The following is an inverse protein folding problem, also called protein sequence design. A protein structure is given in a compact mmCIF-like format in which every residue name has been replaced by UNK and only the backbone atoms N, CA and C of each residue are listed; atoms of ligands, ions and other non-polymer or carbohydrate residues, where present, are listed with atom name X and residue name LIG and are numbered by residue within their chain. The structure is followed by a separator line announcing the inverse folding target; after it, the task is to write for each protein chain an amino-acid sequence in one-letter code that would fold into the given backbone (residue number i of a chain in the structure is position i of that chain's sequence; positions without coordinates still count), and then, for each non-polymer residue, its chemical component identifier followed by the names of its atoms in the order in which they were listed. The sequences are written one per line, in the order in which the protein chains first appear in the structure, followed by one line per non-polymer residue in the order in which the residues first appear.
data_IF_862802292471
#
_entry.id   IF_862802292471
#
_cell.length_a   1.000
_cell.length_b   1.000
_cell.length_c   1.000
_cell.angle_alpha   90.00
_cell.angle_beta   90.00
_cell.angle_gamma   90.00
#
_symmetry.space_group_name_H-M   'P 1'
#
loop_
_entity.id
_entity.type
_entity.pdbx_description
1 polymer ?
#
# COMPACT_ATOMS: atom_id res chain seq x y z
N UNK A 1 -3.33 28.75 16.71
CA UNK A 1 -3.04 29.14 15.01
C UNK A 1 -2.98 28.04 14.60
N UNK A 2 -3.80 28.12 13.67
CA UNK A 2 -4.78 26.30 13.24
C UNK A 2 -4.07 25.92 11.70
N UNK A 3 -3.37 25.12 11.72
CA UNK A 3 -2.60 24.80 10.13
C UNK A 3 -3.68 24.17 9.65
N UNK A 4 -4.03 24.76 8.53
CA UNK A 4 -5.03 24.49 6.86
C UNK A 4 -4.51 23.53 6.35
N UNK A 5 -5.60 22.31 6.38
CA UNK A 5 -5.04 21.03 5.64
C UNK A 5 -5.30 21.03 4.41
N UNK A 6 -3.98 21.10 3.32
CA UNK A 6 -4.08 21.73 2.20
C UNK A 6 -4.58 20.52 1.26
N UNK A 7 -5.75 20.53 0.72
CA UNK A 7 -6.79 19.38 0.33
C UNK A 7 -6.56 19.71 -1.31
N UNK A 8 -5.71 19.12 -1.51
CA UNK A 8 -5.55 19.04 -3.50
C UNK A 8 -6.27 18.77 -4.18
N UNK A 9 -7.53 19.13 -4.84
CA UNK A 9 -8.77 18.83 -5.68
C UNK A 9 -7.91 18.44 -7.01
N UNK A 10 -8.13 16.95 -7.99
CA UNK A 10 -7.80 16.72 -8.66
C UNK A 10 -8.89 16.34 -9.48
N UNK A 11 -9.32 17.05 -10.81
CA UNK A 11 -9.97 17.03 -12.06
C UNK A 11 -10.23 15.86 -12.67
N UNK A 12 -10.91 15.07 -13.76
CA UNK A 12 -10.41 14.04 -14.44
C UNK A 12 -9.70 14.19 -15.35
N UNK A 13 -8.96 15.22 -15.18
CA UNK A 13 -7.72 15.57 -15.99
C UNK A 13 -6.48 15.77 -15.31
N UNK A 14 -5.98 15.39 -14.03
CA UNK A 14 -5.31 15.64 -13.28
C UNK A 14 -5.36 17.12 -12.53
N UNK A 15 -5.76 18.26 -13.34
CA UNK A 15 -5.83 19.38 -12.80
C UNK A 15 -5.86 19.93 -11.07
N UNK A 16 -5.81 20.64 -10.94
CA UNK A 16 -6.17 21.48 -9.51
C UNK A 16 -7.56 22.55 -9.82
N UNK A 17 -8.39 22.05 -9.71
CA UNK A 17 -10.12 22.17 -10.20
C UNK A 17 -10.84 22.82 -9.19
N UNK A 18 -11.72 23.41 -9.10
CA UNK A 18 -13.58 23.49 -8.33
C UNK A 18 -14.20 22.31 -8.02
N UNK A 19 -14.34 21.64 -7.30
CA UNK A 19 -15.09 21.09 -6.84
C UNK A 19 -16.63 21.00 -7.46
N UNK A 20 -16.94 19.63 -8.41
CA UNK A 20 -17.61 18.56 -8.91
C UNK A 20 -17.68 17.24 -9.27
N UNK A 21 -17.76 17.01 -8.16
CA UNK A 21 -17.92 15.04 -8.46
C UNK A 21 -17.26 14.75 -7.19
N UNK A 22 -18.47 14.35 -5.89
CA UNK A 22 -17.58 13.77 -4.86
C UNK A 22 -17.31 12.36 -4.73
N UNK A 23 -16.77 11.88 -4.82
CA UNK A 23 -15.66 11.18 -4.02
C UNK A 23 -14.92 11.58 -2.70
N UNK A 24 -15.44 10.68 -1.42
CA UNK A 24 -15.15 11.45 -0.39
C UNK A 24 -13.12 11.31 -0.42
N UNK A 25 -13.42 12.34 -0.50
CA UNK A 25 -11.23 12.26 -0.24
C UNK A 25 -10.84 11.83 0.67
N UNK A 26 -10.44 10.26 0.86
CA UNK A 26 -9.31 9.91 0.94
C UNK A 26 -8.20 10.74 1.23
N UNK A 27 -7.52 11.63 1.61
CA UNK A 27 -6.55 12.97 0.86
C UNK A 27 -5.38 11.64 0.94
N UNK A 28 -4.81 11.66 -0.43
CA UNK A 28 -3.63 11.22 -0.94
C UNK A 28 -2.45 11.39 -0.16
N UNK A 29 -2.37 12.20 0.34
CA UNK A 29 -1.41 12.96 1.17
C UNK A 29 -1.56 12.02 2.82
N UNK A 30 -2.72 12.32 3.01
CA UNK A 30 -2.84 11.56 4.57
C UNK A 30 -2.99 10.15 4.62
N UNK A 31 -2.86 9.44 3.51
CA UNK A 31 -2.86 7.88 2.95
C UNK A 31 -1.41 8.06 3.08
N UNK A 32 -0.58 8.64 2.12
CA UNK A 32 0.59 8.28 2.19
C UNK A 32 1.49 8.69 3.53
N UNK A 33 1.06 9.63 4.08
CA UNK A 33 1.68 9.83 5.27
C UNK A 33 0.84 8.78 6.52
N UNK A 34 0.31 8.04 6.76
CA UNK A 34 -0.22 7.05 7.51
C UNK A 34 0.74 5.76 7.07
N UNK A 35 0.84 5.61 5.51
CA UNK A 35 1.72 4.25 5.40
C UNK A 35 3.16 4.63 5.72
N UNK A 36 4.04 5.82 5.53
CA UNK A 36 4.90 5.94 5.80
C UNK A 36 4.81 5.82 7.59
N UNK A 37 4.03 6.48 8.30
CA UNK A 37 4.30 6.07 9.52
C UNK A 37 3.97 4.64 10.24
N UNK A 38 3.47 4.41 9.29
CA UNK A 38 3.36 2.52 9.59
C UNK A 38 4.54 2.11 9.61
N UNK A 39 5.20 1.99 7.95
CA UNK A 39 6.32 1.70 8.11
C UNK A 39 7.88 1.80 9.25
N UNK A 40 7.27 3.28 9.52
CA UNK A 40 8.49 3.73 10.40
C UNK A 40 8.01 3.05 11.92
N UNK A 41 6.84 2.37 12.45
CA UNK A 41 6.77 1.84 13.83
C UNK A 41 7.25 0.34 13.80
N UNK A 42 6.43 0.23 12.62
CA UNK A 42 7.08 -1.13 12.11
C UNK A 42 8.71 -1.83 12.13
N UNK A 43 9.24 -0.56 11.58
CA UNK A 43 10.80 -0.97 11.90
C UNK A 43 11.37 -0.69 13.11
N UNK A 44 10.63 0.41 13.87
CA UNK A 44 10.97 0.47 15.59
C UNK A 44 10.45 -0.61 16.43
N UNK A 45 9.41 -1.42 15.81
CA UNK A 45 8.84 -3.21 16.39
C UNK A 45 9.88 -3.99 16.33
N UNK A 46 10.80 -4.21 15.06
CA UNK A 46 11.79 -5.28 14.84
C UNK A 46 12.81 -4.37 15.54
N UNK A 47 13.47 -3.54 15.89
CA UNK A 47 14.47 -3.10 16.44
C UNK A 47 14.44 -3.57 18.17
N UNK A 48 13.05 -2.91 18.99
CA UNK A 48 12.70 -3.77 19.81
C UNK A 48 12.94 -5.12 20.35
N UNK A 49 11.73 -5.51 19.04
CA UNK A 49 12.29 -7.49 19.53
C UNK A 49 14.03 -8.01 19.16
N UNK A 50 15.05 -7.48 17.88
CA UNK A 50 16.08 -7.73 18.31
C UNK A 50 16.64 -7.45 19.13
N UNK A 51 16.37 -6.38 19.89
CA UNK A 51 16.77 -5.85 21.11
C UNK A 51 16.70 -7.34 22.63
N UNK A 52 15.05 -7.25 22.60
CA UNK A 52 14.58 -8.45 23.47
C UNK A 52 15.30 -9.78 23.16
N UNK A 53 15.38 -10.27 22.02
CA UNK A 53 16.18 -11.69 21.68
C UNK A 53 17.27 -11.70 22.05
N UNK A 54 18.53 -10.18 21.84
CA UNK A 54 19.29 -10.09 22.71
C UNK A 54 19.92 -10.61 23.47
N UNK A 55 19.01 -9.82 24.52
CA UNK A 55 18.96 -9.85 26.21
C UNK A 55 18.80 -11.32 26.30
N UNK A 56 17.73 -11.94 26.19
CA UNK A 56 17.01 -13.18 26.54
C UNK A 56 18.31 -14.28 26.35
N UNK A 57 18.58 -14.45 24.97
CA UNK A 57 19.68 -14.98 24.35
C UNK A 57 21.21 -15.24 25.35
N UNK A 58 21.80 -13.69 25.75
CA UNK A 58 22.74 -13.16 26.08
C UNK A 58 22.49 -14.25 28.02
N UNK A 59 21.16 -13.75 28.37
CA UNK A 59 20.59 -14.42 29.59
C UNK A 59 20.43 -15.91 29.85
N UNK A 60 20.68 -16.51 28.99
CA UNK A 60 20.19 -18.03 28.14
C UNK A 60 18.88 -18.70 28.67
N UNK A 61 17.93 -17.79 28.61
CA UNK A 61 16.59 -17.41 28.99
C UNK A 61 15.91 -18.35 27.82
N UNK A 62 16.23 -18.32 26.33
CA UNK A 62 15.96 -18.56 25.61
C UNK A 62 14.54 -17.75 24.51
N UNK A 63 13.90 -17.44 23.46
CA UNK A 63 13.00 -16.63 23.13
C UNK A 63 12.58 -17.44 22.23
N UNK A 64 11.27 -17.45 21.98
CA UNK A 64 10.40 -17.49 21.15
C UNK A 64 10.82 -17.18 19.56
N UNK A 65 10.35 -18.15 18.90
CA UNK A 65 10.61 -17.65 17.32
C UNK A 65 8.91 -17.07 16.66
N UNK A 66 9.19 -15.61 16.47
CA UNK A 66 8.13 -14.47 16.31
C UNK A 66 8.37 -14.84 14.63
N UNK A 67 7.17 -14.98 13.92
CA UNK A 67 6.75 -14.87 12.36
C UNK A 67 5.58 -14.05 11.63
N UNK A 68 6.28 -13.28 10.85
CA UNK A 68 5.29 -12.55 10.32
C UNK A 68 4.92 -13.48 9.27
N UNK A 69 3.38 -13.82 9.50
CA UNK A 69 2.71 -15.11 8.29
C UNK A 69 2.27 -14.33 7.17
N UNK A 70 2.98 -14.42 6.06
CA UNK A 70 2.90 -14.15 4.38
C UNK A 70 1.31 -14.29 4.16
N UNK A 71 0.48 -13.89 4.35
CA UNK A 71 -0.93 -14.23 4.55
C UNK A 71 -1.50 -15.34 3.21
N UNK A 72 -1.40 -15.38 1.47
CA UNK A 72 -1.73 -15.75 0.72
C UNK A 72 -0.91 -17.20 0.07
N UNK A 73 0.89 -17.13 0.48
CA UNK A 73 1.44 -18.40 0.40
C UNK A 73 2.42 -18.74 1.33
N UNK A 74 2.69 -20.18 2.15
CA UNK A 74 4.13 -20.00 2.53
C UNK A 74 4.39 -20.33 4.49
N UNK A 75 5.65 -20.75 4.64
CA UNK A 75 5.88 -20.32 5.84
C UNK A 75 6.35 -18.98 6.03
N UNK A 76 6.04 -18.85 7.38
CA UNK A 76 6.36 -16.99 7.92
C UNK A 76 7.90 -16.85 7.89
N UNK A 77 7.97 -15.33 7.77
CA UNK A 77 8.77 -14.83 7.77
C UNK A 77 9.72 -14.68 8.88
N UNK A 78 10.88 -15.43 9.67
CA UNK A 78 10.82 -15.05 10.74
C UNK A 78 11.47 -13.32 11.49
N UNK A 79 10.57 -13.07 12.29
CA UNK A 79 11.40 -12.08 12.80
C UNK A 79 12.28 -11.57 13.74
N UNK A 80 12.61 -12.62 14.64
CA UNK A 80 13.86 -12.94 15.81
C UNK A 80 14.43 -13.79 15.30
N UNK A 81 16.09 -13.54 15.63
CA UNK A 81 17.18 -14.55 16.02
C UNK A 81 17.46 -14.68 14.88
N UNK A 82 18.28 -16.01 14.27
CA UNK A 82 19.38 -15.95 13.09
C UNK A 82 19.01 -16.47 11.78
N UNK A 83 17.74 -16.43 11.96
CA UNK A 83 16.65 -16.86 10.37
C UNK A 83 16.40 -15.99 9.93
N UNK A 84 16.30 -14.66 10.69
CA UNK A 84 15.51 -13.13 10.50
C UNK A 84 16.47 -12.32 9.19
N UNK A 85 15.44 -12.31 8.08
CA UNK A 85 16.11 -10.99 7.20
C UNK A 85 15.26 -10.14 7.39
N UNK A 86 16.22 -9.36 8.02
CA UNK A 86 15.54 -7.51 7.99
C UNK A 86 14.88 -7.07 6.91
N UNK A 87 15.82 -7.50 5.27
CA UNK A 87 15.10 -6.32 4.21
C UNK A 87 14.02 -7.26 3.72
N UNK A 88 14.10 -8.05 4.36
CA UNK A 88 12.98 -9.21 3.04
C UNK A 88 11.82 -9.34 3.82
N UNK A 89 11.64 -8.96 5.54
CA UNK A 89 10.71 -8.77 5.88
C UNK A 89 10.22 -7.53 6.11
N UNK A 90 10.92 -6.06 5.80
CA UNK A 90 10.78 -4.83 5.32
C UNK A 90 9.81 -4.61 4.59
N UNK A 91 10.39 -5.46 3.18
CA UNK A 91 10.36 -5.42 1.90
C UNK A 91 8.92 -6.12 1.70
N UNK A 92 8.48 -7.41 2.38
CA UNK A 92 7.20 -8.13 2.61
C UNK A 92 6.29 -7.10 3.10
N UNK A 93 6.58 -6.17 4.29
CA UNK A 93 5.71 -5.72 5.09
C UNK A 93 5.24 -4.73 4.11
N UNK A 94 5.94 -3.74 3.74
CA UNK A 94 5.91 -3.09 2.49
C UNK A 94 4.82 -3.21 1.49
N UNK A 95 4.88 -4.09 0.71
CA UNK A 95 3.84 -4.59 0.01
C UNK A 95 2.67 -5.41 0.30
N UNK A 96 2.68 -5.68 1.25
CA UNK A 96 1.45 -5.62 1.98
C UNK A 96 0.78 -4.85 2.52
N UNK A 97 1.23 -3.37 2.89
CA UNK A 97 0.63 -2.38 3.06
C UNK A 97 0.39 -1.46 1.98
N UNK A 98 0.96 -1.43 0.83
CA UNK A 98 0.55 -1.30 -0.66
C UNK A 98 0.00 -1.79 -1.16
N UNK A 99 -0.22 -2.56 -0.85
CA UNK A 99 -1.45 -3.74 -1.57
C UNK A 99 -2.60 -3.02 -0.83
N UNK A 100 -2.79 -3.16 0.41
CA UNK A 100 -4.25 -2.67 1.14
C UNK A 100 -4.50 -1.46 0.58
N UNK A 101 -2.85 -0.24 0.14
CA UNK A 101 -3.16 1.21 0.13
C UNK A 101 -4.13 1.38 -1.29
N UNK A 102 -3.53 0.54 -2.26
CA UNK A 102 -3.83 0.21 -3.31
C UNK A 102 -5.18 -0.42 -3.84
N UNK A 103 -5.73 -1.39 -3.36
CA UNK A 103 -7.07 -2.00 -2.48
C UNK A 103 -8.35 -0.56 -2.61
N UNK A 104 -7.79 0.02 -1.15
CA UNK A 104 -8.78 1.31 -0.97
C UNK A 104 -8.61 2.06 -2.00
N UNK A 105 -7.82 2.55 -2.35
CA UNK A 105 -7.74 3.75 -3.75
C UNK A 105 -8.76 2.99 -4.63
N UNK A 106 -8.58 1.92 -5.15
CA UNK A 106 -9.18 1.75 -5.84
C UNK A 106 -11.29 1.68 -5.99
N UNK A 107 -10.95 0.92 -5.12
CA UNK A 107 -12.86 0.99 -4.50
C UNK A 107 -13.15 1.94 -4.01
N UNK A 108 -12.71 2.98 -3.20
CA UNK A 108 -13.01 4.38 -2.97
C UNK A 108 -13.27 5.32 -4.07
N UNK A 109 -12.36 5.30 -5.30
CA UNK A 109 -12.52 6.06 -6.12
C UNK A 109 -13.52 5.83 -7.21
N UNK A 110 -14.05 4.76 -7.21
CA UNK A 110 -15.10 3.91 -7.87
C UNK A 110 -14.56 3.65 -9.36
N UNK A 111 -13.09 3.55 -9.47
CA UNK A 111 -12.68 3.23 -11.24
C UNK A 111 -13.18 1.49 -11.11
N UNK A 112 -13.17 0.76 -9.48
CA UNK A 112 -13.46 -0.82 -10.08
C UNK A 112 -15.08 -0.53 -10.73
N UNK A 113 -15.86 0.50 -10.82
CA UNK A 113 -16.91 0.22 -11.37
C UNK A 113 -16.62 0.75 -13.09
N UNK A 114 -15.60 1.21 -13.56
CA UNK A 114 -15.59 1.41 -15.00
C UNK A 114 -14.75 0.78 -15.39
N UNK A 115 -14.06 -0.28 -15.18
CA UNK A 115 -13.25 -1.27 -15.50
C UNK A 115 -13.79 -2.22 -15.91
N UNK A 116 -13.12 -3.08 -17.03
CA UNK A 116 -13.75 -4.27 -17.57
C UNK A 116 -13.26 -5.11 -16.70
N UNK A 117 -14.36 -6.58 -16.76
CA UNK A 117 -14.03 -8.07 -15.93
C UNK A 117 -12.62 -8.07 -16.23
N UNK A 118 -12.24 -8.26 -17.30
CA UNK A 118 -10.64 -8.37 -17.43
C UNK A 118 -9.86 -7.48 -16.93
N UNK A 119 -10.36 -6.37 -16.94
CA UNK A 119 -9.22 -5.45 -16.24
C UNK A 119 -8.91 -5.37 -14.68
N UNK A 120 -10.38 -5.58 -14.61
CA UNK A 120 -10.45 -5.68 -12.63
C UNK A 120 -9.61 -7.28 -12.61
N UNK A 121 -9.66 -8.70 -12.81
CA UNK A 121 -9.15 -9.69 -12.71
C UNK A 121 -7.42 -9.36 -12.60
N UNK A 122 -7.35 -8.97 -14.06
CA UNK A 122 -5.51 -8.20 -13.73
C UNK A 122 -5.31 -7.56 -12.79
N UNK A 123 -5.71 -6.33 -12.34
CA UNK A 123 -5.08 -5.50 -11.01
C UNK A 123 -5.25 -6.55 -9.64
N UNK A 124 -6.07 -7.02 -9.38
CA UNK A 124 -6.58 -8.23 -8.67
C UNK A 124 -5.61 -9.03 -8.21
N UNK A 125 -5.00 -9.58 -9.41
CA UNK A 125 -3.70 -10.32 -9.64
C UNK A 125 -3.06 -9.60 -9.29
N UNK A 126 -2.40 -8.24 -9.77
CA UNK A 126 -1.41 -7.45 -8.96
C UNK A 126 -1.33 -7.33 -7.87
N UNK A 127 -1.96 -6.52 -7.42
CA UNK A 127 -2.39 -6.24 -6.01
C UNK A 127 -2.19 -7.70 -5.15
N UNK A 128 -2.73 -8.87 -5.22
CA UNK A 128 -2.47 -9.85 -4.45
C UNK A 128 -1.05 -10.65 -4.78
N UNK A 129 -0.30 -10.65 -5.89
CA UNK A 129 0.78 -10.97 -5.87
C UNK A 129 2.12 -10.18 -4.70
N UNK A 130 3.62 -10.67 -4.92
CA UNK A 130 4.54 -9.57 -4.44
C UNK A 130 4.83 -9.04 -5.67
N UNK A 131 4.10 -8.34 -6.39
CA UNK A 131 4.70 -7.53 -7.35
C UNK A 131 3.81 -6.11 -7.20
N UNK A 132 2.94 -5.71 -6.13
CA UNK A 132 1.80 -4.43 -6.10
C UNK A 132 3.40 -3.65 -6.38
N UNK A 133 3.08 -2.80 -6.90
CA UNK A 133 3.91 -1.57 -7.22
C UNK A 133 4.02 -0.59 -5.75
N UNK A 134 4.86 0.23 -5.54
CA UNK A 134 4.99 0.84 -4.64
C UNK A 134 3.65 2.21 -4.70
N UNK A 135 3.61 2.58 -3.03
CA UNK A 135 2.15 3.47 -2.99
C UNK A 135 2.87 4.01 -2.50
N UNK A 136 3.52 5.31 -3.89
CA UNK A 136 3.76 6.29 -3.70
C UNK A 136 2.99 7.80 -5.09
N UNK A 137 2.99 8.61 -4.77
CA UNK A 137 2.45 9.40 -5.73
C UNK A 137 2.12 9.65 -6.83
N UNK A 138 3.43 9.20 -7.68
CA UNK A 138 3.70 8.78 -9.04
C UNK A 138 3.11 7.87 -9.45
N UNK A 139 3.14 6.84 -8.59
CA UNK A 139 2.74 5.64 -9.29
C UNK A 139 0.82 5.53 -8.79
N UNK A 140 0.43 6.28 -8.05
CA UNK A 140 -1.10 6.75 -7.87
C UNK A 140 -1.41 7.30 -8.98
N UNK A 141 -1.04 8.54 -9.27
CA UNK A 141 -1.09 9.68 -10.64
C UNK A 141 -1.28 8.61 -11.99
N UNK A 142 0.37 8.14 -12.26
CA UNK A 142 0.36 7.09 -13.59
C UNK A 142 -0.57 6.08 -13.74
N UNK A 143 -1.24 5.00 -12.41
CA UNK A 143 -2.02 4.04 -13.01
C UNK A 143 -3.41 4.78 -13.00
N UNK A 144 -3.54 5.71 -12.29
CA UNK A 144 -5.14 6.81 -12.42
C UNK A 144 -5.13 7.20 -13.66
N UNK A 145 -4.50 8.04 -14.12
CA UNK A 145 -4.38 8.56 -15.84
C UNK A 145 -4.63 7.39 -16.81
N UNK A 146 -3.80 5.89 -16.75
CA UNK A 146 -3.69 4.66 -17.44
C UNK A 146 -5.25 4.35 -17.67
N UNK A 147 -5.69 4.24 -16.25
CA UNK A 147 -7.19 3.85 -16.09
C UNK A 147 -8.25 4.83 -16.87
N UNK A 148 -8.13 6.25 -16.38
CA UNK A 148 -8.66 7.19 -17.18
C UNK A 148 -8.55 7.54 -18.57
N UNK A 149 -7.31 7.04 -19.24
CA UNK A 149 -7.12 6.80 -20.78
C UNK A 149 -7.77 5.74 -21.78
N UNK A 150 -7.69 4.56 -20.88
CA UNK A 150 -8.54 3.74 -20.93
C UNK A 150 -10.23 3.33 -21.16
N UNK A 151 -10.52 4.42 -20.69
CA UNK A 151 -11.70 4.66 -20.59
C UNK A 151 -12.43 5.77 -22.13
N UNK A 152 -11.11 6.39 -22.14
CA UNK A 152 -11.46 7.17 -24.07
C UNK A 152 -11.69 6.43 -24.65
N UNK A 153 -10.48 5.68 -24.43
CA UNK A 153 -10.22 4.65 -25.76
C UNK A 153 -11.89 3.90 -26.28
N UNK A 154 -11.75 3.36 -24.70
CA UNK A 154 -13.28 2.23 -24.78
C UNK A 154 -14.66 2.85 -25.38
N UNK A 155 -14.54 3.96 -25.07
CA UNK A 155 -15.85 4.75 -25.95
C UNK A 155 -15.80 5.60 -26.90
N UNK A 156 -14.50 5.43 -27.71
CA UNK A 156 -13.88 5.60 -28.85
C UNK A 156 -13.77 4.54 -29.76
N UNK A 157 -13.96 3.86 -29.53
CA UNK A 157 -13.98 2.25 -30.17
C UNK A 157 -14.96 1.55 -30.34
N UNK A 158 -16.17 1.87 -29.56
CA UNK A 158 -17.71 2.04 -30.18
C UNK A 158 -18.18 1.01 -29.15
N UNK A 159 -19.04 1.17 -28.52
CA UNK A 159 -20.62 0.20 -28.28
C UNK A 159 -21.00 1.55 -29.38
#
# INVERSE_FOLDING_TARGET
MTTQADTIFVTPDGDAGQEHDLIPSLSIANLLQQREAVMILFQEALEKLEQAHALATAARLGFPDLSMARGWRGNGLHMTGEFAKKTTLLETFQACLDAGGWTTLLNDSGMRSVMSASKRKEVDEQIGAEKVPELTREAIRATFATLHDSRVDMFEQGV
#
